data_IF_720075764429
#
_entry.id   IF_720075764429
#
_cell.length_a   1.000
_cell.length_b   1.000
_cell.length_c   1.000
_cell.angle_alpha   90.00
_cell.angle_beta   90.00
_cell.angle_gamma   90.00
#
_symmetry.space_group_name_H-M   'P 1'
#
loop_
_entity.id
_entity.type
_entity.pdbx_description
1 polymer ?
#
# COMPACT_ATOMS: atom_id res chain seq x y z
N UNK A 1 -29.59 22.27 34.46
CA UNK A 1 -28.62 20.75 34.27
C UNK A 1 -28.90 20.08 35.29
N UNK A 2 -30.40 19.69 35.40
CA UNK A 2 -30.61 18.35 36.17
C UNK A 2 -30.99 16.74 35.47
N UNK A 3 -31.01 16.84 33.86
CA UNK A 3 -31.76 15.95 33.41
C UNK A 3 -30.88 14.58 33.02
N UNK A 4 -29.47 15.08 33.17
CA UNK A 4 -28.24 14.12 32.44
C UNK A 4 -27.91 13.28 33.85
N UNK A 5 -28.70 13.63 35.15
CA UNK A 5 -27.55 12.76 35.96
C UNK A 5 -28.18 11.04 36.20
N UNK A 6 -29.34 11.42 36.67
CA UNK A 6 -29.93 10.25 36.56
C UNK A 6 -30.14 9.18 35.50
N UNK A 7 -30.02 9.78 34.18
CA UNK A 7 -30.11 9.39 32.88
C UNK A 7 -28.48 8.53 32.56
N UNK A 8 -27.34 9.06 33.50
CA UNK A 8 -26.12 8.31 32.85
C UNK A 8 -26.09 7.29 34.16
N UNK A 9 -26.46 7.40 35.33
CA UNK A 9 -26.64 6.31 36.36
C UNK A 9 -27.43 5.52 36.16
N UNK A 10 -28.57 5.49 35.27
CA UNK A 10 -28.83 4.20 34.96
C UNK A 10 -28.15 3.49 33.59
N UNK A 11 -27.63 4.38 32.51
CA UNK A 11 -26.63 3.33 31.30
C UNK A 11 -25.23 3.23 32.25
N UNK A 12 -24.57 2.80 33.63
CA UNK A 12 -23.44 3.19 33.62
C UNK A 12 -23.22 1.87 34.45
N UNK A 13 -24.15 1.11 35.06
CA UNK A 13 -23.72 -0.78 35.23
C UNK A 13 -23.96 -1.29 33.79
N UNK A 14 -25.06 -0.58 32.89
CA UNK A 14 -25.10 -2.04 31.92
C UNK A 14 -23.96 -1.90 30.93
N UNK A 15 -23.44 -0.12 30.87
CA UNK A 15 -22.56 -0.17 29.60
C UNK A 15 -20.58 -0.38 30.17
N UNK A 16 -20.46 -0.29 31.28
CA UNK A 16 -19.14 -0.61 32.38
C UNK A 16 -19.01 -2.34 32.21
N UNK A 17 -19.75 -2.89 32.27
CA UNK A 17 -19.38 -4.39 32.05
C UNK A 17 -19.44 -4.56 30.71
N UNK A 18 -19.35 -3.49 29.34
CA UNK A 18 -19.19 -4.36 28.26
C UNK A 18 -18.10 -3.50 27.79
N UNK A 19 -17.63 -2.45 28.32
CA UNK A 19 -16.48 -1.55 27.99
C UNK A 19 -15.04 -2.42 27.56
N UNK A 20 -15.03 -3.77 28.21
CA UNK A 20 -13.77 -4.78 27.77
C UNK A 20 -14.19 -5.43 26.71
N UNK A 21 -14.93 -5.19 25.64
CA UNK A 21 -15.32 -5.52 24.09
C UNK A 21 -14.20 -4.54 23.68
N UNK A 22 -13.94 -3.11 23.83
CA UNK A 22 -13.41 -2.21 23.42
C UNK A 22 -11.75 -2.38 23.24
N UNK A 23 -11.60 -3.53 23.99
CA UNK A 23 -10.32 -3.86 24.08
C UNK A 23 -9.82 -4.52 22.35
N UNK A 24 -10.81 -5.86 22.51
CA UNK A 24 -10.49 -7.03 21.22
C UNK A 24 -11.05 -6.34 19.81
N UNK A 25 -12.24 -5.13 20.09
CA UNK A 25 -12.31 -3.98 18.68
C UNK A 25 -11.17 -3.40 18.49
N UNK A 26 -10.21 -2.74 19.40
CA UNK A 26 -8.94 -1.82 19.11
C UNK A 26 -7.93 -2.89 18.67
N UNK A 27 -8.05 -3.83 18.97
CA UNK A 27 -6.80 -4.85 18.87
C UNK A 27 -7.41 -5.39 17.17
N UNK A 28 -8.19 -5.64 17.10
CA UNK A 28 -9.03 -6.16 15.95
C UNK A 28 -8.30 -5.20 14.65
N UNK A 29 -8.97 -3.66 14.78
CA UNK A 29 -8.83 -2.57 14.16
C UNK A 29 -7.44 -2.04 14.07
N UNK A 30 -6.01 -2.69 15.09
CA UNK A 30 -4.96 -1.93 15.00
C UNK A 30 -3.71 -3.35 14.05
N UNK A 31 -4.97 -5.00 14.10
CA UNK A 31 -4.27 -5.69 13.11
C UNK A 31 -4.53 -5.59 11.85
N UNK A 32 -5.66 -5.19 11.61
CA UNK A 32 -6.38 -4.94 9.93
C UNK A 32 -5.89 -3.71 9.50
N UNK A 33 -5.56 -2.83 9.84
CA UNK A 33 -4.37 -1.54 9.21
C UNK A 33 -3.09 -1.60 9.91
N UNK A 34 -2.59 -2.76 10.67
CA UNK A 34 -0.86 -2.64 10.20
C UNK A 34 -0.54 -2.71 9.08
N UNK A 35 0.47 -1.89 8.98
CA UNK A 35 1.42 -1.67 8.06
C UNK A 35 2.29 -3.39 8.00
N UNK A 36 2.65 -3.91 6.93
CA UNK A 36 3.74 -4.86 6.86
C UNK A 36 5.12 -4.34 6.98
N UNK A 37 5.82 -5.01 8.57
CA UNK A 37 7.13 -5.08 8.62
C UNK A 37 8.19 -5.70 7.86
N UNK A 38 9.26 -4.38 7.55
CA UNK A 38 10.47 -4.38 6.31
C UNK A 38 10.24 -4.55 4.94
N UNK A 39 8.97 -4.36 4.83
CA UNK A 39 8.41 -4.44 3.46
C UNK A 39 8.07 -2.61 2.98
N UNK A 40 8.01 -1.70 4.07
CA UNK A 40 8.01 -0.21 4.00
C UNK A 40 8.90 0.68 3.30
N UNK A 41 9.00 1.97 3.22
CA UNK A 41 9.70 2.50 3.07
C UNK A 41 10.69 2.77 4.72
N UNK A 42 12.11 3.41 4.55
CA UNK A 42 13.20 2.95 6.04
C UNK A 42 13.01 4.70 6.40
N UNK A 43 12.17 5.76 5.75
CA UNK A 43 12.29 7.09 5.70
C UNK A 43 10.98 7.71 5.16
N UNK A 44 11.01 9.04 5.94
CA UNK A 44 9.53 9.93 5.25
C UNK A 44 9.77 10.48 4.60
N UNK A 45 11.31 10.83 4.04
CA UNK A 45 12.04 11.70 2.86
C UNK A 45 11.49 10.83 1.44
N UNK A 46 10.87 11.89 0.88
CA UNK A 46 10.36 11.52 -0.29
C UNK A 46 11.10 11.55 -1.54
N UNK A 47 10.86 10.46 -2.35
CA UNK A 47 12.03 10.23 -3.71
C UNK A 47 11.78 11.80 -4.26
N UNK A 48 13.01 12.39 -4.73
CA UNK A 48 12.84 13.10 -5.96
C UNK A 48 11.75 12.91 -6.94
N UNK A 49 12.14 11.75 -7.36
CA UNK A 49 10.86 11.39 -8.86
C UNK A 49 9.46 10.86 -7.83
N UNK A 50 9.23 11.20 -8.18
CA UNK A 50 7.50 10.93 -7.83
C UNK A 50 6.83 10.18 -8.58
N UNK A 51 7.14 10.43 -10.24
CA UNK A 51 6.19 9.43 -11.22
C UNK A 51 7.51 8.51 -11.72
N UNK A 52 6.87 7.02 -12.12
CA UNK A 52 7.36 6.01 -12.64
C UNK A 52 7.96 6.69 -14.24
N UNK A 53 8.81 6.68 -14.86
CA UNK A 53 9.05 7.06 -16.27
C UNK A 53 10.02 6.12 -17.00
N UNK A 54 9.89 5.79 -18.14
CA UNK A 54 10.97 5.53 -19.10
C UNK A 54 11.08 3.59 -18.56
N UNK A 55 11.89 3.07 -18.10
CA UNK A 55 12.28 1.98 -18.41
C UNK A 55 11.42 0.95 -16.87
N UNK A 56 11.66 2.02 -16.12
CA UNK A 56 11.28 1.77 -14.69
C UNK A 56 10.07 1.46 -14.93
N UNK A 57 8.93 2.25 -15.94
CA UNK A 57 7.42 1.99 -15.93
C UNK A 57 7.05 1.17 -17.07
N UNK A 58 7.79 0.83 -17.67
CA UNK A 58 7.73 -0.52 -18.71
C UNK A 58 7.69 -1.74 -17.62
N UNK A 59 9.20 -1.85 -17.38
CA UNK A 59 9.49 -3.41 -16.19
C UNK A 59 8.10 -3.42 -15.14
N UNK A 60 7.30 -2.36 -15.12
CA UNK A 60 6.00 -2.74 -13.84
C UNK A 60 5.22 -3.03 -14.50
N UNK A 61 4.90 -2.66 -15.94
CA UNK A 61 3.61 -3.08 -17.24
C UNK A 61 3.75 -4.53 -17.44
N UNK A 62 5.04 -4.64 -17.67
CA UNK A 62 5.51 -5.72 -18.44
C UNK A 62 5.17 -6.86 -17.27
N UNK A 63 5.55 -7.04 -16.16
CA UNK A 63 6.00 -8.43 -15.23
C UNK A 63 4.23 -8.02 -14.93
N UNK A 64 3.80 -7.03 -15.13
CA UNK A 64 2.07 -7.53 -14.87
C UNK A 64 1.44 -7.79 -15.71
N UNK A 65 2.02 -8.01 -17.39
CA UNK A 65 1.21 -8.39 -18.50
C UNK A 65 0.60 -7.23 -18.65
N UNK A 66 0.62 -5.92 -18.38
CA UNK A 66 -0.54 -5.49 -19.47
C UNK A 66 -1.92 -4.91 -18.78
N UNK A 67 -2.12 -5.68 -17.83
CA UNK A 67 -3.55 -5.99 -16.67
C UNK A 67 -3.24 -5.30 -15.76
N UNK A 68 -4.64 -4.96 -15.26
CA UNK A 68 -4.63 -4.23 -13.87
C UNK A 68 -4.25 -5.32 -12.15
N UNK A 69 -3.42 -4.92 -11.39
CA UNK A 69 -3.09 -6.07 -10.51
C UNK A 69 -4.18 -5.64 -9.06
N UNK A 70 -5.01 -4.60 -9.60
CA UNK A 70 -5.97 -4.31 -8.62
C UNK A 70 -6.87 -5.93 -8.39
N UNK A 71 -7.59 -5.77 -7.26
CA UNK A 71 -8.66 -7.12 -7.01
C UNK A 71 -9.31 -6.86 -7.10
N UNK A 72 -9.99 -8.14 -8.12
CA UNK A 72 -11.50 -8.23 -8.63
C UNK A 72 -12.45 -7.88 -7.34
N UNK A 73 -12.29 -8.79 -6.35
CA UNK A 73 -13.08 -8.93 -5.46
C UNK A 73 -12.41 -8.73 -3.73
N UNK A 74 -12.42 -7.44 -3.19
CA UNK A 74 -11.47 -7.40 -1.81
C UNK A 74 -10.06 -7.69 -2.21
N UNK A 75 -10.05 -8.87 -1.85
CA UNK A 75 -8.84 -9.20 -2.22
C UNK A 75 -8.24 -10.37 -2.87
N UNK A 76 -9.76 -11.08 -3.50
CA UNK A 76 -9.44 -12.17 -4.74
C UNK A 76 -9.64 -11.85 -5.83
N UNK A 77 -8.98 -12.64 -7.16
CA UNK A 77 -9.15 -12.64 -8.53
C UNK A 77 -8.58 -11.23 -8.69
N UNK A 78 -8.08 -10.59 -9.93
CA UNK A 78 -7.44 -9.84 -10.58
C UNK A 78 -8.37 -9.18 -11.31
N UNK A 79 -8.57 -7.92 -11.47
CA UNK A 79 -8.94 -7.02 -12.35
C UNK A 79 -8.67 -7.16 -13.84
N UNK A 80 -9.75 -7.44 -14.51
CA UNK A 80 -9.53 -7.72 -16.00
C UNK A 80 -9.11 -6.53 -17.03
N UNK A 81 -9.53 -5.26 -16.08
CA UNK A 81 -8.82 -4.29 -17.20
C UNK A 81 -7.36 -4.32 -17.92
N UNK A 82 -6.88 -3.60 -19.07
CA UNK A 82 -5.62 -3.31 -19.08
C UNK A 82 -5.13 -1.85 -17.91
N UNK A 83 -3.69 -2.63 -17.61
CA UNK A 83 -3.41 -0.99 -17.04
C UNK A 83 -2.86 0.20 -17.98
N UNK A 84 -3.27 1.20 -17.32
CA UNK A 84 -2.71 2.40 -17.72
C UNK A 84 -1.78 3.33 -17.38
N UNK A 85 -2.05 2.92 -15.99
CA UNK A 85 -1.30 3.84 -14.93
C UNK A 85 -0.13 2.50 -13.52
N UNK A 86 0.74 3.42 -13.86
CA UNK A 86 1.89 2.82 -12.51
C UNK A 86 1.81 3.81 -11.83
N UNK A 87 1.47 2.93 -10.22
CA UNK A 87 1.07 3.53 -9.18
C UNK A 87 2.10 3.14 -8.18
N UNK A 88 2.40 3.79 -6.77
CA UNK A 88 3.03 2.86 -5.29
C UNK A 88 2.26 1.96 -4.64
N UNK A 89 2.41 1.05 -4.81
CA UNK A 89 2.29 0.08 -3.30
C UNK A 89 1.73 0.65 -1.91
N UNK A 90 3.45 1.42 -1.90
CA UNK A 90 3.47 2.30 -0.36
C UNK A 90 3.77 3.17 -1.30
N UNK A 91 2.35 4.47 -0.86
CA UNK A 91 2.50 6.04 -1.29
C UNK A 91 3.41 6.53 -1.26
N UNK A 92 3.85 7.80 -2.33
CA UNK A 92 5.05 8.29 -2.39
C UNK A 92 4.77 9.33 -1.24
N UNK A 93 4.00 10.03 -1.16
CA UNK A 93 3.64 10.96 0.32
C UNK A 93 4.01 10.49 1.04
N UNK A 94 4.13 9.16 2.17
CA UNK A 94 4.40 8.77 2.81
C UNK A 94 5.83 7.76 3.29
N UNK A 95 6.73 8.33 1.95
CA UNK A 95 7.74 7.68 1.43
C UNK A 95 8.07 6.92 0.88
N UNK A 96 7.87 6.21 0.20
CA UNK A 96 7.38 5.10 -0.74
C UNK A 96 8.22 5.63 -1.79
N UNK A 97 9.80 4.78 -2.56
CA UNK A 97 10.10 5.25 -3.42
C UNK A 97 9.76 4.93 -4.40
N UNK A 98 10.21 5.28 -5.47
CA UNK A 98 9.80 5.39 -7.01
C UNK A 98 10.70 3.96 -7.63
N UNK A 99 10.50 2.93 -6.97
CA UNK A 99 11.45 1.68 -7.15
C UNK A 99 10.35 0.60 -7.96
N UNK A 100 10.94 -0.45 -9.04
CA UNK A 100 10.35 -1.37 -9.72
C UNK A 100 9.52 -2.33 -8.60
N UNK A 101 9.96 -2.75 -7.62
CA UNK A 101 10.10 -3.61 -6.38
C UNK A 101 8.53 -2.94 -5.57
N UNK A 102 8.15 -1.32 -5.33
CA UNK A 102 7.53 -0.64 -5.23
C UNK A 102 6.17 -0.68 -6.31
N UNK A 103 6.20 -0.70 -7.37
CA UNK A 103 5.11 -0.51 -8.38
C UNK A 103 4.39 -1.37 -8.65
N UNK A 104 3.08 -1.18 -8.96
CA UNK A 104 1.96 -1.51 -9.44
C UNK A 104 1.22 -1.09 -10.56
N UNK A 105 0.63 -2.22 -11.49
CA UNK A 105 0.01 -1.66 -12.73
C UNK A 105 -1.22 -2.05 -12.53
N UNK A 106 -2.06 -0.62 -12.69
CA UNK A 106 -3.53 -0.32 -12.51
C UNK A 106 -3.87 0.33 -13.24
N UNK A 107 -5.39 0.17 -13.74
CA UNK A 107 -6.21 0.83 -14.16
C UNK A 107 -7.05 1.99 -13.71
N UNK A 108 -7.60 3.14 -14.19
CA UNK A 108 -7.81 4.18 -13.92
C UNK A 108 -8.81 4.25 -12.59
N UNK A 109 -9.68 3.02 -12.58
CA UNK A 109 -10.52 2.78 -11.58
C UNK A 109 -9.92 2.89 -10.57
N UNK A 110 -8.82 1.68 -10.49
CA UNK A 110 -8.49 1.25 -9.44
C UNK A 110 -7.42 1.70 -9.13
N UNK A 111 -7.08 2.95 -9.65
CA UNK A 111 -5.87 3.95 -9.27
C UNK A 111 -6.30 4.84 -8.30
N UNK A 112 -7.42 5.66 -8.90
CA UNK A 112 -8.37 6.39 -8.33
C UNK A 112 -9.12 6.11 -6.60
N UNK A 113 -9.24 4.46 -6.64
CA UNK A 113 -9.82 3.92 -5.71
C UNK A 113 -8.73 3.72 -4.17
N UNK A 114 -7.52 3.44 -4.87
CA UNK A 114 -6.37 3.21 -4.14
C UNK A 114 -5.76 4.65 -3.59
N UNK A 115 -6.25 5.52 -4.03
CA UNK A 115 -5.33 7.27 -3.88
C UNK A 115 -4.37 6.76 -2.89
N UNK A 116 -3.64 7.84 -1.90
CA UNK A 116 -3.04 7.72 -1.02
C UNK A 116 -2.53 6.88 0.05
N UNK A 117 -3.63 5.86 0.14
CA UNK A 117 -3.84 5.25 1.32
C UNK A 117 -2.77 3.77 1.00
N UNK A 118 -2.50 3.85 2.25
CA UNK A 118 -1.44 2.92 2.99
C UNK A 118 -1.13 1.55 2.94
N UNK A 119 -1.25 0.53 2.35
CA UNK A 119 -1.67 -0.93 2.35
C UNK A 119 -1.22 -1.59 3.52
N UNK A 120 -2.00 -2.13 4.51
CA UNK A 120 -2.10 -3.30 5.22
C UNK A 120 -1.36 -4.28 4.84
N UNK A 121 -0.90 -5.02 5.98
CA UNK A 121 -0.25 -6.36 6.00
C UNK A 121 -0.70 -7.94 5.06
N UNK A 122 -2.06 -7.76 4.82
CA UNK A 122 -3.44 -8.63 4.22
C UNK A 122 -3.04 -7.89 2.72
N UNK A 123 -3.05 -6.94 2.85
CA UNK A 123 -2.92 -6.22 0.91
C UNK A 123 -1.91 -6.53 0.02
N UNK A 124 -0.59 -6.78 1.18
CA UNK A 124 0.52 -7.09 0.53
C UNK A 124 0.52 -8.33 0.57
N UNK A 125 0.11 -8.94 1.74
CA UNK A 125 0.35 -10.71 1.25
C UNK A 125 -0.80 -10.94 -0.15
N UNK A 126 -1.41 -10.14 -0.03
CA UNK A 126 -2.50 -10.67 -1.30
C UNK A 126 -2.16 -10.73 -2.80
N UNK A 127 -1.52 -9.24 -3.02
CA UNK A 127 -0.97 -8.85 -3.78
C UNK A 127 0.13 -9.60 -4.62
N UNK A 128 0.81 -10.03 -3.52
CA UNK A 128 2.42 -11.17 -3.76
C UNK A 128 1.60 -12.26 -4.35
N UNK A 129 0.62 -13.28 -3.36
CA UNK A 129 0.49 -14.19 -3.60
C UNK A 129 -0.68 -13.95 -4.98
N UNK A 130 -1.07 -12.91 -5.73
CA UNK A 130 -1.55 -12.87 -7.13
C UNK A 130 -0.28 -13.28 -8.36
N UNK A 131 0.50 -11.93 -7.59
CA UNK A 131 1.96 -12.08 -8.74
C UNK A 131 2.59 -13.38 -8.88
N UNK A 132 2.37 -14.26 -7.99
CA UNK A 132 3.31 -15.63 -8.05
C UNK A 132 2.20 -16.14 -9.37
N UNK A 133 1.38 -15.86 -9.92
CA UNK A 133 0.67 -16.45 -10.78
C UNK A 133 0.62 -15.83 -12.55
N UNK A 134 1.26 -14.51 -12.93
CA UNK A 134 1.27 -13.69 -13.78
C UNK A 134 2.40 -12.91 -13.81
N UNK A 135 3.61 -13.10 -12.57
CA UNK A 135 4.62 -12.64 -13.15
C UNK A 135 5.45 -13.34 -14.32
N UNK A 136 6.47 -12.90 -14.90
CA UNK A 136 7.30 -13.62 -15.36
C UNK A 136 8.14 -14.86 -14.27
N UNK A 137 8.61 -16.25 -15.18
CA UNK A 137 9.47 -16.87 -14.31
C UNK A 137 10.79 -16.64 -13.60
N UNK A 138 11.09 -16.43 -12.22
CA UNK A 138 12.08 -15.89 -12.19
C UNK A 138 12.43 -14.56 -11.53
N UNK A 139 10.59 -13.46 -11.44
CA UNK A 139 10.81 -12.56 -11.79
C UNK A 139 10.17 -12.19 -9.94
N UNK A 140 11.10 -11.09 -8.95
CA UNK A 140 10.58 -11.14 -7.87
C UNK A 140 8.96 -10.77 -7.69
N UNK A 141 8.14 -11.03 -7.05
CA UNK A 141 6.64 -10.64 -6.41
C UNK A 141 6.38 -10.43 -5.30
N UNK A 142 7.96 -10.11 -4.49
CA UNK A 142 7.68 -8.92 -3.26
C UNK A 142 7.29 -7.69 -3.51
N UNK A 143 6.89 -7.21 -2.54
CA UNK A 143 6.54 -5.74 -2.54
C UNK A 143 7.41 -5.36 -1.81
N UNK A 144 8.63 -4.48 -2.25
CA UNK A 144 9.40 -3.96 -1.12
C UNK A 144 9.52 -2.07 -1.95
N UNK A 145 9.42 -1.61 -0.57
CA UNK A 145 9.26 -0.07 -0.87
C UNK A 145 10.87 1.01 -0.25
N UNK A 146 12.19 -0.06 -0.93
CA UNK A 146 13.17 0.35 -0.40
C UNK A 146 14.32 0.50 -1.81
N UNK A 147 14.93 1.28 -1.77
CA UNK A 147 15.98 1.63 -2.65
C UNK A 147 17.09 0.97 -2.79
N UNK A 148 17.73 -0.14 -3.37
CA UNK A 148 19.12 -0.60 -3.32
C UNK A 148 19.88 0.45 -3.57
N UNK A 149 21.02 0.15 -3.33
CA UNK A 149 22.51 0.92 -3.63
C UNK A 149 22.46 1.24 -4.76
N UNK A 150 22.24 0.40 -5.69
CA UNK A 150 22.23 0.93 -7.47
C UNK A 150 21.12 2.12 -7.59
N UNK A 151 19.79 2.17 -7.01
CA UNK A 151 18.94 3.27 -7.12
C UNK A 151 19.60 4.79 -6.46
N UNK A 152 20.03 4.27 -5.01
CA UNK A 152 20.67 5.68 -4.88
C UNK A 152 21.51 6.25 -5.34
N UNK A 153 22.14 5.58 -6.01
CA UNK A 153 23.75 6.00 -7.04
C UNK A 153 22.65 6.81 -8.14
N UNK A 154 21.90 6.04 -8.61
CA UNK A 154 21.22 6.83 -9.78
C UNK A 154 20.39 8.01 -9.42
N UNK A 155 19.84 8.17 -8.36
CA UNK A 155 18.93 9.58 -8.24
C UNK A 155 20.53 10.18 -7.57
N UNK A 156 21.34 10.27 -7.13
CA UNK A 156 22.65 10.66 -7.08
C UNK A 156 23.05 11.33 -8.39
N UNK A 157 23.45 10.36 -8.90
CA UNK A 157 24.16 11.09 -10.43
C UNK A 157 22.82 11.89 -10.80
N UNK A 158 21.86 11.86 -10.87
CA UNK A 158 20.88 12.59 -11.99
C UNK A 158 20.30 13.84 -10.78
N UNK A 159 21.21 14.06 -9.65
CA UNK A 159 21.00 15.23 -8.54
C UNK A 159 21.92 15.98 -8.55
N UNK A 160 23.13 15.37 -9.21
CA UNK A 160 24.61 16.16 -9.42
C UNK A 160 24.65 16.85 -10.75
N UNK A 161 24.01 16.34 -11.19
CA UNK A 161 23.40 16.42 -13.36
C UNK A 161 22.95 17.96 -13.20
N UNK A 162 22.02 18.28 -11.99
CA UNK A 162 21.02 19.45 -12.05
C UNK A 162 21.18 20.90 -11.77
N UNK A 163 22.75 20.31 -10.68
CA UNK A 163 23.56 21.76 -10.57
C UNK A 163 24.66 22.07 -11.68
#
# INVERSE_FOLDING_TARGET
>A
MEIFGPLLAGFAPVVGPQLWWLIPVVVAALVLRFPMLGRGPNSSRRDPWRGFKFGARAAVLERAGGRCEGSAFLFWGRCDDPAVEVDHVMPWSRGGPTVVGNGQALCRAHNRLKGAWTPAWWYVLGLERRRRSYFPVGADVRVLAVMSGADRMLRERSAAKRV
#
